data_IF_283624398743
#
_entry.id   IF_283624398743
#
_cell.length_a   1.000
_cell.length_b   1.000
_cell.length_c   1.000
_cell.angle_alpha   90.00
_cell.angle_beta   90.00
_cell.angle_gamma   90.00
#
_symmetry.space_group_name_H-M   'P 1'
#
loop_
_entity.id
_entity.type
_entity.pdbx_description
1 polymer ?
#
# COMPACT_ATOMS: atom_id res chain seq x y z
N UNK A 1 -36.75 23.33 46.14
CA UNK A 1 -36.94 22.61 44.76
C UNK A 1 -37.00 23.56 43.70
N UNK A 2 -35.99 23.22 43.06
CA UNK A 2 -35.31 23.98 41.80
C UNK A 2 -34.42 23.65 40.96
N UNK A 3 -34.29 22.29 40.38
CA UNK A 3 -33.65 21.59 39.38
C UNK A 3 -33.21 22.69 38.54
N UNK A 4 -31.66 22.64 37.74
CA UNK A 4 -30.99 22.89 37.23
C UNK A 4 -29.66 22.83 36.46
N UNK A 5 -29.90 21.34 35.63
CA UNK A 5 -28.82 20.55 35.31
C UNK A 5 -27.84 21.66 34.40
N UNK A 6 -26.62 21.83 34.20
CA UNK A 6 -25.67 22.22 32.94
C UNK A 6 -24.76 21.52 32.76
N UNK A 7 -24.47 20.11 32.19
CA UNK A 7 -24.12 20.02 31.00
C UNK A 7 -22.62 19.80 30.52
N UNK A 8 -22.57 18.51 30.92
CA UNK A 8 -21.18 17.60 30.68
C UNK A 8 -20.60 18.38 29.64
N UNK A 9 -19.32 18.72 29.59
CA UNK A 9 -17.99 19.03 28.49
C UNK A 9 -17.42 17.92 28.52
N UNK A 10 -18.15 16.61 27.89
CA UNK A 10 -17.39 15.22 27.29
C UNK A 10 -16.15 16.04 26.73
N UNK A 11 -14.83 16.26 26.46
CA UNK A 11 -14.27 16.39 25.99
C UNK A 11 -14.00 14.86 25.28
N UNK A 12 -14.40 14.96 24.37
CA UNK A 12 -14.04 13.39 23.67
C UNK A 12 -12.52 13.54 23.17
N UNK A 13 -11.73 13.73 23.84
CA UNK A 13 -10.00 13.45 23.50
C UNK A 13 -10.71 11.78 21.76
N UNK A 14 -11.17 12.33 20.86
CA UNK A 14 -10.76 11.62 19.92
C UNK A 14 -8.92 11.01 19.75
N UNK A 15 -8.56 9.92 20.46
CA UNK A 15 -7.56 9.62 20.47
C UNK A 15 -7.93 9.01 19.21
N UNK A 16 -7.53 9.16 18.07
CA UNK A 16 -7.24 8.69 16.81
C UNK A 16 -6.39 7.87 16.82
N UNK A 17 -6.78 6.47 17.10
CA UNK A 17 -6.43 5.41 17.08
C UNK A 17 -5.97 5.02 16.10
N UNK A 18 -4.83 5.18 15.48
CA UNK A 18 -4.11 4.85 14.04
C UNK A 18 -4.10 3.04 14.44
N UNK A 19 -5.05 2.42 13.91
CA UNK A 19 -5.07 0.90 14.22
C UNK A 19 -4.12 1.07 12.85
N UNK A 20 -2.26 0.46 13.38
CA UNK A 20 -1.83 0.02 12.43
C UNK A 20 -2.28 -1.21 12.21
N UNK A 21 -2.62 -1.67 11.02
CA UNK A 21 -3.37 -2.43 10.18
C UNK A 21 -2.07 -3.29 9.95
N UNK A 22 -2.19 -4.65 10.65
CA UNK A 22 -1.21 -6.08 10.26
C UNK A 22 -1.57 -6.26 9.55
N UNK A 23 -0.43 -6.66 8.18
CA UNK A 23 -0.76 -7.06 6.97
C UNK A 23 -0.97 -9.03 6.86
N UNK A 24 -0.80 -9.23 8.08
CA UNK A 24 -1.51 -10.79 8.35
C UNK A 24 -3.32 -10.60 8.62
N UNK A 25 -3.79 -9.77 8.45
CA UNK A 25 -5.35 -9.35 9.02
C UNK A 25 -5.56 -9.66 7.58
N UNK A 26 -4.99 -9.70 6.43
CA UNK A 26 -5.26 -9.46 5.06
C UNK A 26 -5.55 -10.64 4.57
N UNK A 27 -6.68 -10.91 4.56
CA UNK A 27 -7.15 -12.52 3.91
C UNK A 27 -7.54 -12.92 2.42
N UNK A 28 -7.67 -12.16 1.26
CA UNK A 28 -7.76 -11.62 0.34
C UNK A 28 -6.77 -12.28 -0.64
N UNK A 29 -6.99 -13.27 -1.26
CA UNK A 29 -6.06 -14.03 -2.45
C UNK A 29 -5.96 -12.81 -3.58
N UNK A 30 -4.51 -12.38 -4.31
CA UNK A 30 -4.41 -12.17 -5.35
C UNK A 30 -5.15 -12.25 -6.70
N UNK A 31 -5.96 -11.56 -7.48
CA UNK A 31 -6.10 -11.79 -9.25
C UNK A 31 -4.33 -11.75 -9.74
N UNK A 32 -4.16 -13.33 -10.37
CA UNK A 32 -2.82 -13.99 -10.81
C UNK A 32 -1.61 -12.23 -11.34
N UNK A 33 -2.40 -11.51 -12.14
CA UNK A 33 -1.76 -10.62 -12.96
C UNK A 33 -1.78 -9.13 -11.67
N UNK A 34 -2.18 -8.91 -11.28
CA UNK A 34 -2.52 -7.68 -10.43
C UNK A 34 -1.11 -7.07 -9.74
N UNK A 35 -0.81 -5.26 -11.08
CA UNK A 35 0.47 -5.15 -10.46
C UNK A 35 2.12 -5.66 -11.11
N UNK A 36 1.59 -6.87 -12.01
CA UNK A 36 2.74 -7.67 -12.66
C UNK A 36 2.66 -6.87 -13.94
N UNK A 37 4.09 -6.08 -13.98
CA UNK A 37 4.28 -6.23 -15.40
C UNK A 37 3.89 -7.59 -16.59
N UNK A 38 3.23 -6.95 -17.73
CA UNK A 38 3.36 -7.85 -18.66
C UNK A 38 4.66 -7.73 -19.51
N UNK A 39 5.24 -9.77 -19.89
CA UNK A 39 6.20 -9.54 -20.11
C UNK A 39 6.70 -9.10 -21.77
N UNK A 40 5.91 -8.17 -22.28
CA UNK A 40 6.15 -7.51 -23.61
C UNK A 40 5.70 -6.09 -22.71
N UNK A 41 5.96 -4.71 -23.15
CA UNK A 41 5.31 -3.66 -22.77
C UNK A 41 4.33 -3.42 -23.54
N UNK A 42 3.15 -2.90 -22.74
CA UNK A 42 2.15 -2.56 -23.23
C UNK A 42 2.15 -1.19 -22.54
N UNK A 43 1.25 -0.86 -23.32
CA UNK A 43 1.25 0.86 -23.23
C UNK A 43 -0.08 0.86 -22.38
N UNK A 44 0.06 2.12 -21.30
CA UNK A 44 -0.76 1.69 -19.81
C UNK A 44 -1.03 0.60 -18.86
N UNK A 45 0.08 -0.33 -18.88
CA UNK A 45 0.23 -1.51 -18.03
C UNK A 45 0.93 -1.02 -16.93
N UNK A 46 1.32 -2.11 -16.47
CA UNK A 46 2.05 -2.29 -15.07
C UNK A 46 3.56 -2.06 -15.84
N UNK A 47 4.34 -1.32 -14.96
CA UNK A 47 6.41 -1.32 -15.63
C UNK A 47 6.91 -1.50 -14.02
N UNK A 48 7.97 -1.71 -14.14
CA UNK A 48 9.06 -1.85 -12.46
C UNK A 48 9.29 -0.34 -12.80
N UNK A 49 9.03 0.09 -11.28
CA UNK A 49 9.89 1.00 -10.88
C UNK A 49 11.11 1.26 -9.68
N UNK A 50 11.77 2.27 -10.05
CA UNK A 50 12.86 2.13 -9.11
C UNK A 50 12.19 2.94 -7.68
N UNK A 51 12.57 1.82 -6.91
CA UNK A 51 12.51 2.30 -5.66
C UNK A 51 13.01 3.19 -4.69
N UNK A 52 14.00 3.94 -5.50
CA UNK A 52 14.63 5.40 -4.91
C UNK A 52 13.87 6.60 -5.68
N UNK A 53 13.28 6.01 -7.08
CA UNK A 53 12.10 7.19 -7.46
C UNK A 53 11.31 7.68 -6.19
N UNK A 54 11.44 9.11 -6.79
CA UNK A 54 10.49 10.05 -5.77
C UNK A 54 9.37 9.39 -5.40
N UNK A 55 8.47 9.01 -6.71
CA UNK A 55 7.17 8.80 -6.11
C UNK A 55 6.81 7.38 -5.78
N UNK A 56 7.83 6.60 -5.92
CA UNK A 56 8.07 4.84 -5.54
C UNK A 56 8.18 5.15 -3.92
N UNK A 57 9.34 6.19 -3.63
CA UNK A 57 9.26 6.38 -2.07
C UNK A 57 8.34 6.71 -1.20
N UNK A 58 7.36 7.65 -1.85
CA UNK A 58 6.35 8.49 -1.77
C UNK A 58 5.34 7.34 -1.35
N UNK A 59 4.85 7.09 -2.03
CA UNK A 59 3.81 5.45 -1.85
C UNK A 59 4.11 4.47 -0.68
N UNK A 60 5.51 4.12 -0.84
CA UNK A 60 6.32 3.61 0.49
C UNK A 60 6.37 3.91 1.87
N UNK A 61 6.21 5.20 1.71
CA UNK A 61 6.07 5.68 2.99
C UNK A 61 4.91 5.95 3.74
N UNK A 62 3.80 6.45 2.67
CA UNK A 62 2.27 6.58 2.91
C UNK A 62 1.91 4.86 3.19
N UNK A 63 2.49 3.69 2.67
CA UNK A 63 2.25 2.51 3.23
C UNK A 63 2.55 2.01 4.52
N UNK A 64 4.18 2.41 5.05
CA UNK A 64 4.64 2.18 5.68
C UNK A 64 3.96 2.70 6.93
N UNK A 65 3.50 4.15 7.12
CA UNK A 65 2.24 5.03 7.95
C UNK A 65 1.46 4.37 8.62
N UNK A 66 0.54 3.46 7.59
CA UNK A 66 -0.48 2.51 7.65
C UNK A 66 -0.16 1.14 8.18
N UNK A 67 0.59 0.36 7.55
CA UNK A 67 0.77 -0.47 7.87
C UNK A 67 2.10 -1.42 8.53
N UNK A 68 2.95 -0.05 9.00
CA UNK A 68 4.51 -0.46 9.41
C UNK A 68 5.42 -0.42 8.62
N UNK A 69 6.50 -1.33 9.48
CA UNK A 69 7.81 -1.48 9.12
C UNK A 69 7.35 -3.13 7.91
N UNK A 70 7.86 -2.55 6.51
CA UNK A 70 7.42 -3.74 5.72
C UNK A 70 8.99 -4.06 5.07
N UNK A 71 8.69 -5.15 5.01
CA UNK A 71 10.22 -5.56 4.16
C UNK A 71 9.87 -6.24 2.56
N UNK A 72 10.20 -4.70 1.64
CA UNK A 72 9.16 -4.27 0.63
C UNK A 72 9.99 -4.99 -0.15
N UNK A 73 10.14 -5.97 -0.88
CA UNK A 73 10.58 -6.50 -2.29
C UNK A 73 10.98 -6.20 -3.73
N UNK A 74 10.12 -5.20 -4.21
CA UNK A 74 9.68 -4.36 -5.33
C UNK A 74 8.56 -3.47 -5.32
N UNK A 75 8.56 -2.19 -6.20
CA UNK A 75 7.38 -1.60 -6.63
C UNK A 75 7.07 -1.60 -8.21
N UNK A 76 6.00 -1.73 -8.26
CA UNK A 76 5.12 -1.66 -9.77
C UNK A 76 4.29 -0.52 -10.03
N UNK A 77 4.55 0.17 -11.01
CA UNK A 77 4.17 1.61 -11.31
C UNK A 77 3.38 1.42 -12.75
N UNK A 78 1.70 2.02 -12.90
CA UNK A 78 0.95 2.48 -13.79
C UNK A 78 0.25 4.17 -13.70
N UNK A 79 0.82 4.10 -15.04
CA UNK A 79 0.07 5.52 -15.36
C UNK A 79 -1.01 5.60 -15.55
N UNK A 80 -1.82 6.49 -14.67
CA UNK A 80 -3.41 6.60 -14.58
C UNK A 80 -3.89 7.80 -14.88
N UNK A 81 -4.60 8.96 -14.21
CA UNK A 81 -5.41 9.98 -14.08
C UNK A 81 -4.44 10.29 -12.69
N UNK A 82 -3.18 10.15 -12.68
CA UNK A 82 -2.12 9.95 -11.66
C UNK A 82 -1.48 8.81 -11.44
N UNK A 83 -0.97 8.01 -10.69
CA UNK A 83 -0.12 7.27 -10.69
C UNK A 83 -0.54 5.76 -9.96
N UNK A 84 -0.92 4.55 -10.40
CA UNK A 84 -1.22 3.43 -9.45
C UNK A 84 0.47 2.72 -9.32
N UNK A 85 0.75 2.53 -7.76
CA UNK A 85 2.16 1.94 -7.44
C UNK A 85 1.13 0.25 -6.78
N UNK A 86 2.20 -0.63 -7.26
CA UNK A 86 1.47 -1.80 -6.17
C UNK A 86 3.51 -2.21 -5.53
N UNK A 87 3.23 -2.54 -3.78
CA UNK A 87 4.25 -2.46 -3.32
C UNK A 87 3.86 -4.03 -3.27
N UNK A 88 5.15 -4.71 -3.81
CA UNK A 88 5.24 -5.91 -3.10
C UNK A 88 5.99 -6.01 -1.93
N UNK A 89 5.68 -6.77 -1.08
CA UNK A 89 6.08 -6.78 0.67
C UNK A 89 6.06 -8.39 0.58
N UNK A 90 7.32 -9.07 1.44
CA UNK A 90 7.65 -10.64 1.36
C UNK A 90 7.23 -10.68 3.11
N UNK A 91 6.45 -11.52 3.47
CA UNK A 91 6.53 -11.71 4.61
C UNK A 91 6.64 -13.32 4.96
N UNK A 92 6.93 -13.98 5.56
CA UNK A 92 7.20 -15.32 5.81
C UNK A 92 6.88 -15.81 4.68
N UNK A 93 5.46 -16.70 4.33
CA UNK A 93 5.77 -17.48 3.06
C UNK A 93 4.73 -16.97 2.06
N UNK A 94 4.78 -15.67 2.40
CA UNK A 94 3.42 -14.64 1.21
C UNK A 94 4.06 -13.65 1.24
N UNK A 95 3.27 -13.81 -0.31
CA UNK A 95 3.68 -12.43 -0.73
C UNK A 95 2.61 -11.15 -0.69
N UNK A 96 2.83 -9.73 -0.28
CA UNK A 96 1.21 -9.35 -0.63
C UNK A 96 1.64 -8.10 -1.42
N UNK A 97 0.43 -7.54 -1.92
CA UNK A 97 0.22 -6.51 -2.34
C UNK A 97 -0.35 -5.52 -2.32
N UNK A 98 0.58 -4.50 -2.04
CA UNK A 98 -0.21 -3.13 -1.64
C UNK A 98 -0.63 -2.03 -2.31
N UNK A 99 -1.27 -1.93 -2.85
CA UNK A 99 -1.54 -1.08 -3.10
C UNK A 99 -1.55 0.84 -3.09
N UNK A 100 -1.33 1.13 -3.73
CA UNK A 100 -1.23 3.09 -3.44
C UNK A 100 -1.36 3.64 -4.37
N UNK A 101 -2.24 4.86 -4.53
CA UNK A 101 -2.19 5.56 -5.27
C UNK A 101 -2.05 7.27 -5.13
N UNK A 102 -0.92 7.40 -6.41
CA UNK A 102 -0.86 9.32 -6.04
C UNK A 102 -1.84 10.09 -6.95
N UNK A 103 -2.26 11.03 -6.38
CA UNK A 103 -3.14 12.20 -7.59
C UNK A 103 -2.11 12.66 -8.24
N UNK A 104 -2.99 13.59 -9.17
CA UNK A 104 -1.88 14.86 -9.87
C UNK A 104 -1.28 15.82 -9.33
N UNK A 105 -1.68 15.98 -7.67
CA UNK A 105 -0.88 17.11 -6.95
C UNK A 105 -0.38 16.85 -5.77
N UNK A 106 0.08 15.01 -6.39
CA UNK A 106 1.28 14.52 -5.33
C UNK A 106 0.35 13.86 -4.32
N UNK A 107 -0.38 13.75 -3.82
CA UNK A 107 -1.16 12.86 -2.11
C UNK A 107 -1.01 11.61 -2.56
N UNK A 108 -0.43 10.76 -1.69
CA UNK A 108 -0.67 9.17 -1.52
C UNK A 108 -1.33 8.92 -0.74
N UNK A 109 -2.71 7.95 -1.42
CA UNK A 109 -3.73 6.95 -0.24
C UNK A 109 -3.53 5.68 -1.36
N UNK A 110 -3.27 4.81 0.21
CA UNK A 110 -3.52 3.42 0.43
C UNK A 110 -4.74 3.32 -0.10
N UNK A 111 -4.65 2.19 -0.96
CA UNK A 111 -6.02 1.36 -1.26
C UNK A 111 -6.42 0.43 -0.48
N UNK A 112 -7.84 -0.25 -0.12
CA UNK A 112 -8.13 -0.75 0.40
C UNK A 112 -7.99 -2.76 0.22
N UNK A 113 -7.53 -2.55 -0.95
CA UNK A 113 -7.35 -4.18 -1.79
C UNK A 113 -6.10 -4.84 -1.88
N UNK A 114 -5.88 -4.64 -0.48
CA UNK A 114 -4.41 -5.79 -0.08
C UNK A 114 -4.89 -6.93 -0.46
N UNK A 115 -3.75 -7.92 -1.06
CA UNK A 115 -4.17 -8.77 -1.06
C UNK A 115 -2.92 -9.62 -1.31
N UNK A 116 -2.96 -11.19 -1.15
CA UNK A 116 -1.76 -12.00 -0.74
C UNK A 116 -1.53 -13.06 -2.05
N UNK A 117 -0.50 -13.79 -2.02
CA UNK A 117 -0.38 -14.57 -2.73
C UNK A 117 0.52 -15.53 -2.16
N UNK A 118 0.74 -17.18 -2.19
CA UNK A 118 1.33 -18.27 -1.50
C UNK A 118 2.06 -18.01 -2.49
N UNK A 119 3.83 -18.27 -0.77
CA UNK A 119 4.93 -18.19 -2.25
C UNK A 119 6.01 -16.90 -2.45
N UNK A 120 6.69 -17.11 -3.19
CA UNK A 120 7.76 -15.84 -3.91
C UNK A 120 7.02 -15.39 -4.34
N UNK A 121 7.66 -13.57 -4.60
CA UNK A 121 7.23 -12.76 -5.65
C UNK A 121 7.29 -13.42 -7.07
N UNK A 122 6.45 -13.34 -7.60
CA UNK A 122 6.44 -13.81 -9.52
C UNK A 122 7.74 -13.38 -10.37
N UNK A 123 8.37 -14.27 -11.04
CA UNK A 123 8.99 -14.14 -11.56
C UNK A 123 9.54 -12.49 -12.44
N UNK A 124 8.53 -12.78 -12.83
CA UNK A 124 8.73 -11.23 -13.88
C UNK A 124 9.13 -9.71 -12.50
N UNK A 125 8.73 -10.00 -11.57
CA UNK A 125 9.01 -8.68 -10.72
C UNK A 125 10.33 -8.71 -9.99
N UNK A 126 11.11 -10.13 -10.53
CA UNK A 126 12.77 -10.33 -9.83
C UNK A 126 13.44 -9.35 -9.92
N UNK A 127 13.74 -9.02 -11.12
CA UNK A 127 14.96 -8.46 -11.87
C UNK A 127 15.34 -6.91 -11.01
N UNK A 128 14.36 -6.56 -10.11
CA UNK A 128 14.59 -5.20 -9.35
C UNK A 128 14.25 -5.17 -8.13
N UNK A 129 15.00 -5.99 -7.15
CA UNK A 129 14.92 -5.90 -6.22
C UNK A 129 15.22 -4.82 -5.36
N UNK A 130 14.14 -4.12 -4.61
CA UNK A 130 15.00 -2.98 -3.46
C UNK A 130 16.07 -3.26 -2.72
N UNK A 131 17.22 -2.66 -3.57
CA UNK A 131 18.58 -2.69 -2.71
C UNK A 131 18.70 -1.82 -1.65
N UNK A 132 18.16 -1.79 -0.47
CA UNK A 132 18.31 -1.66 0.93
C UNK A 132 19.54 -2.14 1.74
#
# INVERSE_FOLDING_TARGET
MRVSLTTIVSSLLCTVLVSSQNLDTFDKKCVEDYGIPPAQPVPGSFSNDDCTDEGALGAIRAAEAKLGNMNIYTVTKQVVNGFNYVIFVTRDERTYRVPVYQDLTGNYSLEEEICYTDGPPPAEIKAWRCGY
#
